data_IF_603387580078
#
_entry.id   IF_603387580078
#
_cell.length_a   1.000
_cell.length_b   1.000
_cell.length_c   1.000
_cell.angle_alpha   90.00
_cell.angle_beta   90.00
_cell.angle_gamma   90.00
#
_symmetry.space_group_name_H-M   'P 1'
#
loop_
_entity.id
_entity.type
_entity.pdbx_description
1 polymer ?
#
# COMPACT_ATOMS: atom_id res chain seq x y z
N UNK A 1 -7.25 22.59 3.08
CA UNK A 1 -5.63 22.11 3.78
C UNK A 1 -6.19 22.22 5.47
N UNK A 2 -6.40 24.10 5.86
CA UNK A 2 -6.36 24.17 7.31
C UNK A 2 -7.42 23.33 7.97
N UNK A 3 -8.68 23.20 7.26
CA UNK A 3 -10.04 22.34 7.76
C UNK A 3 -9.34 20.49 8.27
N UNK A 4 -8.38 20.13 7.31
CA UNK A 4 -7.65 18.97 7.76
C UNK A 4 -7.08 19.11 9.14
N UNK A 5 -5.87 20.27 8.95
CA UNK A 5 -5.15 20.52 9.72
C UNK A 5 -5.85 20.34 11.20
N UNK A 6 -6.94 21.24 11.20
CA UNK A 6 -8.03 21.33 12.65
C UNK A 6 -8.51 19.73 13.11
N UNK A 7 -9.20 19.08 12.27
CA UNK A 7 -9.66 17.99 12.49
C UNK A 7 -8.81 16.93 12.74
N UNK A 8 -7.33 16.49 12.76
CA UNK A 8 -6.04 16.09 13.48
C UNK A 8 -6.07 16.28 15.07
N UNK A 9 -5.60 14.84 15.29
CA UNK A 9 -5.06 15.42 16.77
C UNK A 9 -4.09 16.68 17.02
N UNK A 10 -3.59 17.25 18.34
CA UNK A 10 -2.58 18.38 18.36
C UNK A 10 -1.21 17.25 17.80
N UNK A 11 -0.60 16.26 18.74
CA UNK A 11 0.78 15.45 17.92
C UNK A 11 0.19 15.22 16.58
N UNK A 12 -0.21 15.07 15.98
CA UNK A 12 -0.42 14.79 14.47
C UNK A 12 -0.56 15.75 13.55
N UNK A 13 -0.76 17.23 14.13
CA UNK A 13 -0.90 18.65 13.60
C UNK A 13 0.69 18.97 14.09
N UNK A 14 1.31 18.60 14.96
CA UNK A 14 3.13 18.99 15.14
C UNK A 14 3.24 18.67 14.16
N UNK A 15 3.41 16.84 14.06
CA UNK A 15 4.40 16.54 12.94
C UNK A 15 4.22 17.23 11.60
N UNK A 16 3.18 16.92 11.23
CA UNK A 16 3.10 17.94 9.59
C UNK A 16 3.23 18.75 9.73
N UNK A 17 3.26 19.76 10.72
CA UNK A 17 3.75 21.00 10.35
C UNK A 17 5.18 21.45 10.82
N UNK A 18 5.73 20.43 11.72
CA UNK A 18 7.09 20.23 11.41
C UNK A 18 8.17 19.36 10.26
N UNK A 19 7.14 18.83 9.94
CA UNK A 19 7.74 17.99 8.04
C UNK A 19 7.74 19.42 7.38
N UNK A 20 6.87 20.18 7.20
CA UNK A 20 6.47 21.97 6.36
C UNK A 20 7.53 23.05 7.25
N UNK A 21 8.18 22.88 7.92
CA UNK A 21 8.73 23.99 8.84
C UNK A 21 10.24 24.05 7.63
N UNK A 22 9.91 25.49 6.97
CA UNK A 22 11.19 25.75 6.38
C UNK A 22 12.68 26.48 7.16
N UNK A 23 11.79 26.54 8.42
CA UNK A 23 12.97 27.09 9.44
C UNK A 23 13.69 26.48 10.81
N UNK A 24 12.79 25.26 10.78
CA UNK A 24 13.17 24.20 11.75
C UNK A 24 14.43 23.11 11.38
N UNK A 25 15.33 23.06 12.07
CA UNK A 25 16.56 22.11 11.77
C UNK A 25 15.86 20.58 11.97
N UNK A 26 14.52 20.29 12.04
CA UNK A 26 14.35 18.73 12.48
C UNK A 26 13.44 18.79 11.03
N UNK A 27 12.97 19.47 10.10
CA UNK A 27 11.98 19.06 8.89
C UNK A 27 12.45 18.54 7.58
N UNK A 28 11.79 18.32 6.72
CA UNK A 28 12.16 18.46 5.24
C UNK A 28 12.99 19.18 4.40
N UNK A 29 13.03 20.61 5.06
CA UNK A 29 13.78 21.68 4.27
C UNK A 29 14.94 21.48 3.86
N UNK A 30 15.84 20.86 4.38
CA UNK A 30 17.38 20.17 4.06
C UNK A 30 17.32 18.51 3.19
N UNK A 31 15.83 18.50 3.18
CA UNK A 31 15.68 17.28 2.13
C UNK A 31 16.25 17.60 0.62
N UNK A 32 17.16 17.05 0.34
CA UNK A 32 17.68 17.49 -1.70
C UNK A 32 16.41 17.55 -2.44
N UNK A 33 15.43 16.98 -2.31
CA UNK A 33 14.55 16.45 -3.44
C UNK A 33 12.84 17.63 -2.98
N UNK A 34 12.98 17.99 -1.54
CA UNK A 34 11.54 18.65 -1.21
C UNK A 34 11.77 20.05 -0.51
N UNK A 35 12.81 20.30 -0.11
CA UNK A 35 13.50 21.33 0.66
C UNK A 35 13.21 22.51 -0.17
N UNK A 36 13.58 22.84 -1.09
CA UNK A 36 13.72 23.86 -2.27
C UNK A 36 12.08 24.14 -2.32
N UNK A 37 11.24 23.21 -2.83
CA UNK A 37 9.72 23.26 -2.54
C UNK A 37 8.72 23.55 -1.21
N UNK A 38 9.67 23.35 0.30
CA UNK A 38 8.86 23.53 1.61
C UNK A 38 9.71 25.24 1.51
N UNK A 39 10.82 25.74 1.32
CA UNK A 39 11.21 26.88 1.25
C UNK A 39 10.41 28.06 0.48
N UNK A 40 10.34 27.59 -0.95
CA UNK A 40 9.81 28.42 -1.77
C UNK A 40 7.71 28.48 -1.50
N UNK A 41 7.36 27.81 -0.70
CA UNK A 41 5.92 28.07 -0.47
C UNK A 41 5.21 27.62 1.24
N UNK A 42 7.00 28.75 1.63
CA UNK A 42 6.59 28.77 3.07
C UNK A 42 5.18 29.49 3.64
N UNK A 43 4.92 28.74 4.51
CA UNK A 43 3.45 28.94 4.88
C UNK A 43 2.17 29.16 3.69
N UNK A 44 2.34 28.94 3.28
CA UNK A 44 1.14 29.02 1.82
C UNK A 44 1.46 27.36 1.30
N UNK A 45 1.39 26.44 1.68
CA UNK A 45 1.57 24.91 0.30
C UNK A 45 0.13 24.98 -0.19
N UNK A 46 0.49 24.79 -1.46
CA UNK A 46 -0.90 24.51 -2.30
C UNK A 46 -0.94 22.79 -1.97
N UNK A 47 -1.90 22.38 -2.05
CA UNK A 47 -2.39 20.80 -1.84
C UNK A 47 -1.32 20.12 -2.78
N UNK A 48 -1.16 20.00 -3.95
CA UNK A 48 -0.04 19.41 -4.89
C UNK A 48 1.62 19.53 -3.73
N UNK A 49 1.79 20.56 -3.45
CA UNK A 49 2.96 20.74 -2.57
C UNK A 49 2.96 19.63 -1.02
N UNK A 50 1.85 20.22 -0.60
CA UNK A 50 1.54 19.16 0.44
C UNK A 50 1.54 18.10 0.56
N UNK A 51 0.98 17.39 -0.41
CA UNK A 51 1.12 15.49 -0.86
C UNK A 51 2.68 15.71 -1.75
N UNK A 52 3.46 15.96 -2.47
CA UNK A 52 4.46 15.62 -2.54
C UNK A 52 5.80 15.39 -1.45
N UNK A 53 5.19 16.39 -0.48
CA UNK A 53 5.99 16.46 1.08
C UNK A 53 5.65 15.50 2.30
N UNK A 54 4.56 15.27 2.32
CA UNK A 54 3.87 14.62 3.70
C UNK A 54 4.49 13.26 3.66
N UNK A 55 4.49 12.54 4.56
CA UNK A 55 4.68 10.90 5.11
C UNK A 55 3.30 10.17 4.23
N UNK A 56 3.34 9.45 3.79
CA UNK A 56 2.36 8.36 2.91
C UNK A 56 0.78 8.23 4.07
N UNK A 57 1.49 8.23 5.28
CA UNK A 57 0.76 8.01 6.49
C UNK A 57 -0.32 9.24 6.18
N UNK A 58 0.49 10.02 5.79
CA UNK A 58 -0.18 11.57 6.42
C UNK A 58 -1.54 11.98 5.32
N UNK A 59 -1.02 10.97 3.93
CA UNK A 59 -1.73 11.15 2.88
C UNK A 59 -3.10 9.60 3.09
N UNK A 60 -2.50 8.72 3.49
CA UNK A 60 -3.73 8.12 3.55
C UNK A 60 -4.81 8.36 4.86
N UNK A 61 -4.47 9.16 5.51
CA UNK A 61 -5.27 9.88 7.17
C UNK A 61 -5.81 11.00 6.03
N UNK A 62 -5.68 12.04 4.54
CA UNK A 62 -6.34 12.96 4.52
C UNK A 62 -7.08 12.16 3.58
N UNK A 63 -6.92 11.03 2.88
CA UNK A 63 -7.54 10.25 2.23
C UNK A 63 -8.99 10.07 3.13
N UNK A 64 -9.12 9.44 3.95
CA UNK A 64 -10.03 9.74 4.89
C UNK A 64 -11.20 10.86 5.57
N UNK A 65 -10.32 11.34 5.61
CA UNK A 65 -10.80 12.90 5.81
C UNK A 65 -11.32 13.22 4.83
N UNK A 66 -11.06 13.53 3.11
CA UNK A 66 -11.96 13.56 1.89
C UNK A 66 -13.70 12.97 1.96
N UNK A 67 -13.35 11.26 2.20
CA UNK A 67 -14.02 10.36 2.37
C UNK A 67 -15.08 11.73 3.44
N UNK A 68 -15.16 11.58 4.38
CA UNK A 68 -16.16 12.12 5.43
C UNK A 68 -16.72 13.31 4.81
N UNK A 69 -16.28 14.43 4.44
CA UNK A 69 -15.95 15.38 4.27
C UNK A 69 -16.90 15.98 2.58
N UNK A 70 -16.99 15.12 1.53
CA UNK A 70 -17.69 14.95 1.04
C UNK A 70 -18.61 14.15 0.74
N UNK A 71 -19.04 12.83 1.78
CA UNK A 71 -19.88 11.73 1.81
C UNK A 71 -19.55 10.44 0.81
N UNK A 72 -18.33 10.20 0.40
CA UNK A 72 -17.79 9.36 -0.84
C UNK A 72 -17.47 8.14 -0.14
N UNK A 73 -18.41 7.17 -0.24
CA UNK A 73 -18.07 6.19 0.28
C UNK A 73 -16.94 5.07 -0.42
N UNK A 74 -17.03 5.16 -1.60
CA UNK A 74 -15.87 4.86 -2.68
C UNK A 74 -14.26 5.30 -1.81
N UNK A 75 -14.10 6.50 -1.62
CA UNK A 75 -12.97 6.78 -0.79
C UNK A 75 -12.91 5.96 0.17
N UNK A 76 -14.06 5.83 1.62
CA UNK A 76 -13.59 5.36 2.56
C UNK A 76 -13.29 3.85 2.41
N UNK A 77 -13.17 2.97 1.24
CA UNK A 77 -13.17 1.47 0.63
C UNK A 77 -11.74 1.79 0.10
N UNK A 78 -11.53 3.02 -0.73
CA UNK A 78 -10.14 2.38 -0.89
C UNK A 78 -8.84 3.28 0.27
N UNK A 79 -9.66 4.14 1.34
CA UNK A 79 -8.81 4.14 2.64
C UNK A 79 -8.11 3.28 2.99
N UNK A 80 -9.23 1.61 3.40
CA UNK A 80 -8.55 0.91 3.36
C UNK A 80 -7.88 0.20 2.88
N UNK A 81 -7.92 -0.12 1.61
CA UNK A 81 -6.90 -0.09 0.37
C UNK A 81 -5.58 0.50 0.66
N UNK A 82 -5.43 1.83 0.51
CA UNK A 82 -4.27 2.61 1.28
C UNK A 82 -3.82 2.16 2.43
N UNK A 83 -4.42 1.93 3.41
CA UNK A 83 -3.72 1.64 4.90
C UNK A 83 -3.15 0.16 4.52
N UNK A 84 -4.05 -0.63 4.11
CA UNK A 84 -2.71 -2.20 3.53
C UNK A 84 -1.65 -1.85 3.08
N UNK A 85 -1.38 -1.53 1.88
CA UNK A 85 -0.32 -0.46 1.48
C UNK A 85 0.46 -0.05 2.33
N UNK A 86 0.11 0.78 3.27
CA UNK A 86 1.08 1.67 3.73
C UNK A 86 1.63 0.44 4.76
N UNK A 87 0.94 -0.46 5.23
CA UNK A 87 1.26 -1.57 5.98
C UNK A 87 2.27 -2.34 5.55
N UNK A 88 2.23 -2.43 4.74
CA UNK A 88 3.44 -3.40 3.38
C UNK A 88 4.46 -3.05 3.55
N UNK A 89 3.98 -1.37 2.36
CA UNK A 89 5.13 -0.51 2.17
C UNK A 89 6.07 -0.73 3.55
N UNK A 90 5.86 -0.71 4.94
CA UNK A 90 6.35 0.12 6.14
C UNK A 90 7.17 -1.06 6.42
N UNK A 91 6.58 -2.39 6.72
CA UNK A 91 6.98 -3.41 6.34
C UNK A 91 8.61 -4.08 5.72
N UNK A 92 8.42 -3.55 4.43
CA UNK A 92 9.40 -3.70 3.60
C UNK A 92 10.46 -2.67 4.08
N UNK A 93 9.83 -1.21 4.31
CA UNK A 93 11.15 -0.38 4.61
C UNK A 93 11.84 -0.48 6.07
N UNK A 94 11.22 -1.75 6.93
CA UNK A 94 11.96 -2.01 8.03
C UNK A 94 12.81 -3.46 7.86
N UNK A 95 12.10 -3.96 6.75
CA UNK A 95 13.37 -5.39 6.41
C UNK A 95 12.58 -6.09 7.01
N UNK A 96 11.50 -6.27 7.66
CA UNK A 96 10.41 -7.39 7.91
C UNK A 96 10.05 -8.38 7.23
N UNK A 97 10.34 -9.96 7.51
CA UNK A 97 10.25 -11.27 6.80
C UNK A 97 8.56 -11.24 6.50
N UNK A 98 8.69 -10.67 5.22
CA UNK A 98 7.02 -10.80 4.60
C UNK A 98 6.66 -12.62 4.94
N UNK A 99 7.10 -13.63 4.93
CA UNK A 99 6.60 -14.84 4.54
C UNK A 99 6.49 -15.21 6.05
N UNK A 100 7.05 -15.13 6.83
CA UNK A 100 6.45 -15.28 8.74
C UNK A 100 5.25 -14.96 8.82
N UNK A 101 4.73 -13.62 8.10
CA UNK A 101 3.21 -13.84 7.92
C UNK A 101 2.28 -14.46 7.44
N UNK A 102 2.59 -15.50 6.61
CA UNK A 102 1.75 -16.48 6.01
C UNK A 102 1.42 -17.80 6.86
N UNK A 103 2.26 -18.19 7.98
CA UNK A 103 2.08 -19.50 8.71
C UNK A 103 1.80 -18.52 10.33
N UNK A 104 1.47 -17.27 10.67
CA UNK A 104 1.12 -16.86 11.69
C UNK A 104 -0.18 -16.43 12.29
N UNK A 105 -0.22 -17.32 13.19
CA UNK A 105 -1.50 -17.62 14.06
C UNK A 105 -2.47 -16.19 14.20
N UNK A 106 -1.46 -15.13 14.77
CA UNK A 106 -2.18 -13.67 14.64
C UNK A 106 -2.54 -13.07 13.38
N UNK A 107 -1.70 -13.80 11.99
CA UNK A 107 -1.45 -12.90 10.39
C UNK A 107 -2.91 -13.47 10.14
N UNK A 108 -3.55 -14.70 11.03
CA UNK A 108 -4.63 -15.63 10.12
C UNK A 108 -6.02 -15.11 10.99
N UNK A 109 -5.82 -14.18 11.99
CA UNK A 109 -7.39 -13.97 13.06
C UNK A 109 -8.43 -13.34 12.30
N UNK A 110 -8.54 -13.38 11.25
CA UNK A 110 -10.19 -13.36 10.33
C UNK A 110 -9.94 -11.65 9.70
N UNK A 111 -8.61 -11.58 9.30
CA UNK A 111 -8.64 -10.01 8.72
C UNK A 111 -9.55 -10.04 7.02
N UNK A 112 -10.24 -9.02 7.02
CA UNK A 112 -10.94 -8.85 5.57
C UNK A 112 -10.15 -8.06 4.66
N UNK A 113 -10.71 -8.29 3.69
CA UNK A 113 -9.99 -7.63 2.67
C UNK A 113 -11.16 -6.48 2.23
N UNK A 114 -10.36 -5.69 1.35
CA UNK A 114 -11.54 -4.28 1.03
C UNK A 114 -12.15 -4.92 -0.25
N UNK A 115 -13.81 -4.14 0.35
CA UNK A 115 -14.53 -4.59 -0.82
C UNK A 115 -13.88 -4.84 -1.91
N UNK A 116 -13.55 -3.92 -2.71
CA UNK A 116 -13.49 -3.55 -3.88
C UNK A 116 -12.22 -4.63 -4.39
N UNK A 117 -11.14 -5.22 -3.35
CA UNK A 117 -10.61 -6.07 -3.77
C UNK A 117 -11.25 -7.51 -3.89
N UNK A 118 -12.28 -7.47 -3.17
CA UNK A 118 -12.67 -8.96 -3.11
C UNK A 118 -14.06 -9.12 -4.48
N UNK A 119 -14.44 -8.35 -4.95
CA UNK A 119 -15.04 -7.38 -6.14
C UNK A 119 -14.23 -8.15 -7.23
N UNK A 120 -12.82 -7.46 -7.45
CA UNK A 120 -12.09 -8.04 -8.43
C UNK A 120 -11.53 -9.18 -8.58
N UNK A 121 -11.36 -9.74 -7.43
CA UNK A 121 -10.82 -11.14 -7.56
C UNK A 121 -11.71 -12.30 -7.69
N UNK A 122 -13.47 -11.95 -7.60
CA UNK A 122 -14.21 -12.48 -7.71
C UNK A 122 -14.48 -12.40 -9.21
N UNK A 123 -14.95 -11.67 -9.58
CA UNK A 123 -14.67 -11.51 -11.33
C UNK A 123 -13.62 -11.51 -12.40
N UNK A 124 -12.53 -12.20 -12.01
CA UNK A 124 -11.30 -12.63 -12.27
C UNK A 124 -11.40 -14.19 -11.49
N UNK A 125 -12.24 -14.51 -11.31
CA UNK A 125 -12.75 -15.95 -10.71
C UNK A 125 -11.62 -16.22 -9.36
N UNK A 126 -10.75 -15.80 -9.13
CA UNK A 126 -9.58 -16.16 -8.38
C UNK A 126 -9.99 -16.55 -7.19
N UNK A 127 -10.97 -15.75 -6.60
CA UNK A 127 -11.73 -16.12 -5.30
C UNK A 127 -12.47 -17.60 -5.06
N UNK A 128 -12.77 -17.90 -6.42
CA UNK A 128 -13.97 -19.43 -6.48
C UNK A 128 -13.71 -20.21 -5.23
N UNK A 129 -12.77 -20.58 -4.98
CA UNK A 129 -12.30 -21.45 -3.77
C UNK A 129 -12.38 -21.31 -2.33
N UNK A 130 -12.94 -22.10 -1.27
CA UNK A 130 -13.27 -21.94 -0.13
C UNK A 130 -11.58 -21.63 0.65
N UNK A 131 -10.48 -22.57 0.37
CA UNK A 131 -8.71 -22.30 0.51
C UNK A 131 -8.57 -20.90 -0.05
N UNK A 132 -9.32 -20.59 -0.87
CA UNK A 132 -8.17 -19.37 -1.62
C UNK A 132 -9.17 -18.33 -0.57
N UNK A 133 -10.26 -18.10 -0.75
CA UNK A 133 -10.92 -17.04 0.41
C UNK A 133 -10.22 -16.89 1.55
N UNK A 134 -9.90 -18.59 1.85
CA UNK A 134 -9.69 -18.40 3.78
C UNK A 134 -7.96 -17.88 3.74
N UNK A 135 -7.28 -18.05 2.21
CA UNK A 135 -5.89 -17.43 1.89
C UNK A 135 -5.85 -15.76 2.45
N UNK A 136 -6.92 -15.22 2.24
CA UNK A 136 -7.47 -14.01 1.78
C UNK A 136 -7.90 -13.28 3.35
N UNK A 137 -8.19 -14.28 3.97
CA UNK A 137 -8.03 -13.93 5.48
C UNK A 137 -6.79 -13.36 6.16
N UNK A 138 -5.68 -14.17 5.40
CA UNK A 138 -4.47 -13.75 6.31
C UNK A 138 -3.98 -12.61 5.72
N UNK A 139 -3.36 -11.54 7.08
CA UNK A 139 -2.97 -10.11 6.81
C UNK A 139 -1.81 -9.96 5.61
N UNK A 140 -1.08 -10.56 5.67
CA UNK A 140 -0.06 -10.25 4.88
C UNK A 140 -0.63 -10.48 3.72
N UNK A 141 -1.19 -11.66 3.22
CA UNK A 141 -1.74 -11.99 1.63
C UNK A 141 -2.77 -10.82 1.47
N UNK A 142 -3.49 -10.29 2.16
CA UNK A 142 -4.47 -9.36 1.92
C UNK A 142 -3.44 -7.57 2.04
N UNK A 143 -2.14 -7.54 2.44
CA UNK A 143 -1.63 -6.15 2.49
C UNK A 143 -1.21 -6.56 0.73
N UNK A 144 -0.48 -7.93 0.08
CA UNK A 144 -0.13 -7.98 -1.00
C UNK A 144 -1.03 -7.61 -2.02
N UNK A 145 -1.99 -7.97 -2.05
CA UNK A 145 -3.71 -8.26 -2.82
C UNK A 145 -3.99 -6.75 -2.75
N UNK A 146 -3.60 -6.07 -1.97
CA UNK A 146 -4.01 -4.56 -1.49
C UNK A 146 -2.67 -3.48 -2.62
N UNK A 147 -1.50 -4.15 -2.39
CA UNK A 147 -0.35 -3.25 -3.21
C UNK A 147 -0.68 -3.95 -4.99
N UNK A 148 -0.58 -5.22 -5.14
CA UNK A 148 -1.02 -5.61 -6.74
C UNK A 148 -2.75 -4.68 -6.88
N UNK A 149 -3.72 -4.75 -6.55
CA UNK A 149 -4.72 -3.85 -6.79
C UNK A 149 -4.10 -2.34 -7.12
N UNK A 150 -3.58 -1.80 -6.04
CA UNK A 150 -3.62 -0.28 -6.20
C UNK A 150 -2.74 -0.55 -7.45
N UNK A 151 -1.64 -0.72 -7.59
CA UNK A 151 -0.93 -0.58 -9.15
C UNK A 151 -1.57 -0.27 -10.23
N UNK A 152 -2.37 -1.60 -10.16
CA UNK A 152 -3.55 -2.07 -11.37
C UNK A 152 -4.42 -0.76 -11.68
N UNK A 153 -5.12 -0.08 -10.54
CA UNK A 153 -6.27 0.71 -10.33
C UNK A 153 -5.98 2.11 -10.42
N UNK A 154 -4.80 1.81 -9.82
CA UNK A 154 -4.21 3.82 -9.84
C UNK A 154 -2.66 4.44 -10.16
N UNK A 155 -2.40 3.41 -10.91
CA UNK A 155 -1.90 3.57 -11.66
C UNK A 155 -1.86 3.98 -13.34
N UNK A 156 -1.89 5.08 -13.68
CA UNK A 156 -3.03 5.47 -15.17
C UNK A 156 -2.27 5.18 -16.23
N UNK A 157 -0.63 5.06 -15.93
CA UNK A 157 0.16 5.32 -17.18
C UNK A 157 0.78 3.40 -17.73
N UNK A 158 0.80 3.36 -18.59
CA UNK A 158 1.07 1.53 -18.94
C UNK A 158 2.32 1.51 -19.11
N UNK A 159 3.53 2.09 -18.71
CA UNK A 159 5.05 1.93 -18.84
C UNK A 159 4.74 1.83 -17.14
N UNK A 160 4.30 2.34 -16.51
CA UNK A 160 4.92 2.40 -14.97
C UNK A 160 4.18 1.03 -14.50
N UNK A 161 2.93 0.57 -15.07
CA UNK A 161 2.71 -1.21 -15.08
C UNK A 161 3.07 -2.07 -15.89
N UNK A 162 3.62 -1.73 -16.59
CA UNK A 162 4.81 -2.94 -17.37
C UNK A 162 5.78 -3.18 -16.28
N UNK A 163 6.82 -1.47 -15.78
CA UNK A 163 7.45 -1.51 -15.50
C UNK A 163 7.27 -2.58 -13.64
N UNK A 164 6.53 -2.57 -13.22
CA UNK A 164 5.84 -3.41 -12.15
C UNK A 164 5.86 -4.28 -12.54
N UNK A 165 5.00 -5.03 -13.40
CA UNK A 165 4.64 -6.31 -13.82
C UNK A 165 6.12 -7.00 -13.86
N UNK A 166 7.11 -6.49 -14.83
CA UNK A 166 8.55 -7.03 -14.96
C UNK A 166 8.94 -7.67 -13.83
N UNK A 167 9.13 -6.36 -13.16
CA UNK A 167 10.15 -6.44 -12.07
C UNK A 167 9.11 -7.56 -11.20
N UNK A 168 7.98 -7.84 -11.07
CA UNK A 168 7.58 -8.91 -10.12
C UNK A 168 7.73 -10.21 -10.87
N UNK A 169 7.89 -10.04 -12.12
CA UNK A 169 8.13 -11.49 -13.04
C UNK A 169 9.48 -11.85 -12.86
N UNK A 170 10.54 -10.88 -12.45
CA UNK A 170 11.90 -11.11 -12.17
C UNK A 170 11.87 -11.59 -10.56
N UNK A 171 11.04 -10.88 -9.92
CA UNK A 171 11.08 -11.74 -8.48
C UNK A 171 10.91 -13.19 -8.51
N UNK A 172 9.81 -13.12 -9.38
CA UNK A 172 8.86 -14.50 -9.34
C UNK A 172 9.97 -16.36 -9.92
N UNK A 173 10.61 -15.42 -10.95
CA UNK A 173 11.44 -16.40 -12.03
C UNK A 173 12.82 -16.60 -10.61
N UNK A 174 13.08 -15.56 -9.80
CA UNK A 174 13.85 -16.16 -9.00
C UNK A 174 13.62 -16.91 -7.66
N UNK A 175 12.42 -16.63 -7.19
CA UNK A 175 11.96 -17.19 -6.12
C UNK A 175 11.97 -18.53 -6.44
N UNK A 176 11.48 -19.06 -8.20
CA UNK A 176 11.27 -20.49 -8.11
C UNK A 176 12.47 -21.10 -8.88
N UNK A 177 13.58 -20.31 -9.36
CA UNK A 177 15.06 -20.59 -9.99
C UNK A 177 15.53 -21.08 -8.62
N UNK A 178 16.09 -20.23 -7.44
CA UNK A 178 16.80 -20.29 -6.12
C UNK A 178 16.74 -21.65 -5.55
N UNK A 179 15.34 -22.56 -5.63
CA UNK A 179 14.93 -23.64 -5.26
C UNK A 179 14.59 -23.57 -3.64
N UNK A 180 13.99 -22.11 -3.22
CA UNK A 180 13.57 -21.99 -2.16
C UNK A 180 12.39 -22.43 -1.82
N UNK A 181 11.10 -22.42 -2.72
CA UNK A 181 10.05 -22.57 -2.41
C UNK A 181 9.81 -24.58 -2.61
N UNK A 182 11.25 -25.18 -3.46
CA UNK A 182 10.86 -27.03 -4.21
C UNK A 182 11.19 -27.24 -2.13
N UNK A 183 12.17 -26.62 -1.58
CA UNK A 183 12.04 -26.86 -0.01
C UNK A 183 11.83 -26.05 1.24
N UNK A 184 10.83 -25.16 0.81
CA UNK A 184 9.05 -24.95 1.67
C UNK A 184 8.04 -26.05 1.45
N UNK A 185 7.81 -25.62 2.72
CA UNK A 185 6.46 -26.48 3.26
C UNK A 185 5.56 -26.60 2.37
N UNK A 186 4.54 -27.34 2.29
CA UNK A 186 3.53 -27.15 1.26
C UNK A 186 2.52 -25.65 1.66
N UNK A 187 2.41 -25.24 2.80
CA UNK A 187 1.45 -24.48 3.07
C UNK A 187 1.97 -22.96 2.48
N UNK A 188 3.54 -23.11 2.98
CA UNK A 188 4.10 -21.71 1.92
C UNK A 188 4.06 -21.60 0.72
N UNK A 189 4.42 -22.83 -0.16
CA UNK A 189 4.30 -22.73 -1.95
C UNK A 189 2.88 -22.80 -1.96
N UNK A 190 1.98 -23.09 -1.30
CA UNK A 190 0.83 -22.70 -2.04
C UNK A 190 0.39 -21.25 -1.34
N UNK A 191 0.85 -20.81 -0.68
CA UNK A 191 0.26 -19.27 -0.20
C UNK A 191 1.15 -18.17 -1.76
N UNK A 192 2.29 -19.04 -2.01
CA UNK A 192 3.23 -18.24 -2.99
C UNK A 192 2.22 -18.44 -4.80
N UNK A 193 1.43 -19.28 -4.39
CA UNK A 193 0.82 -19.96 -5.91
C UNK A 193 -0.32 -18.87 -6.06
N UNK A 194 -0.85 -18.70 -4.93
CA UNK A 194 -1.87 -17.34 -4.76
C UNK A 194 -1.72 -16.46 -5.24
N UNK A 195 -0.53 -15.88 -4.26
CA UNK A 195 0.37 -14.70 -4.84
C UNK A 195 0.59 -14.63 -6.16
N UNK A 196 0.84 -15.48 -7.21
CA UNK A 196 1.21 -15.31 -8.23
C UNK A 196 -0.15 -15.29 -9.22
N UNK A 197 -0.83 -16.26 -8.73
CA UNK A 197 -2.24 -15.43 -9.41
C UNK A 197 -3.04 -14.59 -9.48
N UNK A 198 -2.54 -13.59 -8.41
CA UNK A 198 -3.18 -12.54 -8.14
C UNK A 198 -2.59 -11.75 -8.98
N UNK A 199 -0.74 -12.26 -9.30
CA UNK A 199 -0.03 -10.98 -9.92
C UNK A 199 -0.34 -11.28 -11.32
N UNK A 200 -0.71 -12.82 -11.93
CA UNK A 200 -1.15 -13.02 -12.76
C UNK A 200 -2.78 -12.28 -13.72
N UNK A 201 -3.03 -11.64 -13.00
CA UNK A 201 -4.56 -11.19 -12.88
C UNK A 201 -4.55 -9.66 -12.61
N UNK A 202 -3.93 -9.26 -12.47
CA UNK A 202 -3.63 -7.67 -12.24
C UNK A 202 -2.38 -6.77 -12.67
N UNK A 203 -1.24 -7.74 -13.54
CA UNK A 203 -0.14 -7.32 -13.41
C UNK A 203 0.69 -8.39 -14.51
N UNK A 204 -0.19 -8.72 -15.23
CA UNK A 204 0.23 -9.80 -16.28
C UNK A 204 1.58 -9.75 -17.00
N UNK A 205 2.70 -10.47 -16.87
CA UNK A 205 4.20 -10.39 -17.51
C UNK A 205 3.40 -10.56 -18.90
N UNK A 206 3.84 -10.09 -19.81
CA UNK A 206 3.86 -10.36 -21.28
C UNK A 206 5.06 -11.32 -21.88
#
# INVERSE_FOLDING_TARGET
>A
MSDYLESVSPSQRSRIEGTLDARGGGGRAHDECSGDLIAHYAGQYPIWVFLEVVEFGVLVDLWRYCSGRWGERGMRDEHYVLTSVKALRNACAHNSLLVNGFTSTAANAGHQVSRFIAISLAEHGISKTKSRRAKLKNLRVAQIAATLYSVNNFCELDTTQERHAKRMGEVRSYAEGCGVLSRANDGIVSFFDFVWKMLDTWLPVE
#
